data_IF_216252117632
#
_entry.id   IF_216252117632
#
_cell.length_a   1.000
_cell.length_b   1.000
_cell.length_c   1.000
_cell.angle_alpha   90.00
_cell.angle_beta   90.00
_cell.angle_gamma   90.00
#
_symmetry.space_group_name_H-M   'P 1'
#
loop_
_entity.id
_entity.type
_entity.pdbx_description
1 polymer ?
#
# COMPACT_ATOMS: atom_id res chain seq x y z
N UNK A 1 -37.95 15.62 -3.55
CA UNK A 1 -36.83 15.40 -2.93
C UNK A 1 -35.34 14.53 -3.78
N UNK A 2 -36.01 13.80 -4.85
CA UNK A 2 -35.24 13.03 -5.73
C UNK A 2 -34.37 13.49 -6.75
N UNK A 3 -35.39 14.76 -7.27
CA UNK A 3 -34.78 16.14 -8.04
C UNK A 3 -33.63 16.74 -7.35
N UNK A 4 -33.13 16.75 -6.25
CA UNK A 4 -32.13 17.85 -5.52
C UNK A 4 -31.35 16.88 -5.30
N UNK A 5 -31.15 15.31 -4.83
CA UNK A 5 -30.17 15.13 -4.64
C UNK A 5 -29.42 14.49 -6.14
N UNK A 6 -30.26 14.31 -6.76
CA UNK A 6 -29.48 14.34 -8.51
C UNK A 6 -29.06 15.34 -8.75
N UNK A 7 -29.30 16.43 -8.31
CA UNK A 7 -28.71 18.28 -8.78
C UNK A 7 -27.95 17.90 -8.38
N UNK A 8 -27.31 17.76 -6.97
CA UNK A 8 -26.05 17.66 -5.39
C UNK A 8 -25.05 16.84 -6.54
N UNK A 9 -25.54 15.32 -6.77
CA UNK A 9 -24.63 14.67 -7.27
C UNK A 9 -23.82 15.31 -8.63
N UNK A 10 -24.74 16.06 -9.90
CA UNK A 10 -24.62 16.50 -10.70
C UNK A 10 -23.47 17.46 -10.32
N UNK A 11 -24.30 18.67 -9.42
CA UNK A 11 -23.11 19.51 -9.15
C UNK A 11 -21.03 19.01 -8.46
N UNK A 12 -21.47 18.01 -7.64
CA UNK A 12 -20.11 17.70 -7.29
C UNK A 12 -19.59 16.92 -8.46
N UNK A 13 -19.99 16.42 -9.31
CA UNK A 13 -19.40 15.56 -10.02
C UNK A 13 -18.93 16.58 -11.48
N UNK A 14 -19.95 17.53 -11.48
CA UNK A 14 -18.71 18.79 -12.33
C UNK A 14 -18.03 19.25 -11.50
N UNK A 15 -17.86 19.74 -10.30
CA UNK A 15 -16.34 20.37 -9.98
C UNK A 15 -15.34 19.10 -9.59
N UNK A 16 -15.62 18.09 -9.63
CA UNK A 16 -14.46 16.88 -9.79
C UNK A 16 -14.04 17.06 -11.20
N UNK A 17 -14.74 17.31 -11.83
CA UNK A 17 -14.52 17.52 -13.91
C UNK A 17 -13.27 18.89 -13.63
N UNK A 18 -14.20 20.04 -13.30
CA UNK A 18 -13.48 21.04 -13.46
C UNK A 18 -12.22 21.12 -12.43
N UNK A 19 -11.83 20.62 -11.84
CA UNK A 19 -10.78 20.29 -10.40
C UNK A 19 -10.12 19.24 -11.32
N UNK A 20 -10.12 18.43 -11.99
CA UNK A 20 -9.13 18.02 -13.01
C UNK A 20 -8.90 16.60 -12.28
N UNK A 21 -9.56 16.22 -11.31
CA UNK A 21 -9.42 14.94 -10.48
C UNK A 21 -9.57 13.53 -11.40
N UNK A 22 -10.54 13.41 -12.33
CA UNK A 22 -10.60 12.38 -13.03
C UNK A 22 -9.18 12.20 -13.71
N UNK A 23 -8.48 13.58 -14.77
CA UNK A 23 -7.31 13.39 -15.04
C UNK A 23 -5.59 12.81 -14.33
N UNK A 24 -6.06 13.23 -12.66
CA UNK A 24 -5.02 12.66 -11.94
C UNK A 24 -5.20 11.77 -12.19
N UNK A 25 -6.34 11.02 -11.71
CA UNK A 25 -6.75 9.58 -10.90
C UNK A 25 -6.47 8.29 -11.95
N UNK A 26 -6.46 9.45 -13.43
CA UNK A 26 -6.17 8.53 -15.22
C UNK A 26 -4.79 8.35 -15.13
N UNK A 27 -3.98 9.76 -14.98
CA UNK A 27 -2.59 10.07 -14.60
C UNK A 27 -1.97 8.36 -13.76
N UNK A 28 -2.48 8.39 -12.46
CA UNK A 28 -1.60 7.49 -11.51
C UNK A 28 -2.31 6.05 -11.50
N UNK A 29 -3.76 5.96 -12.27
CA UNK A 29 -3.53 4.78 -12.70
C UNK A 29 -2.70 3.88 -13.96
N UNK A 30 -2.43 4.79 -15.01
CA UNK A 30 -1.13 5.05 -16.15
C UNK A 30 0.01 4.42 -15.55
N UNK A 31 0.24 5.37 -14.54
CA UNK A 31 1.95 5.45 -13.64
C UNK A 31 2.38 4.13 -13.25
N UNK A 32 1.04 3.82 -12.08
CA UNK A 32 1.25 2.58 -11.36
C UNK A 32 1.41 1.46 -12.28
N UNK A 33 0.35 1.50 -13.46
CA UNK A 33 0.36 0.12 -14.37
C UNK A 33 1.51 -0.09 -14.44
N UNK A 34 1.95 1.19 -15.47
CA UNK A 34 3.31 0.98 -16.31
C UNK A 34 4.57 0.68 -15.36
N UNK A 35 4.96 1.32 -14.06
CA UNK A 35 6.04 0.58 -12.69
C UNK A 35 5.35 -0.48 -12.73
N UNK A 36 4.77 -0.92 -12.24
CA UNK A 36 4.47 -2.71 -12.02
C UNK A 36 4.70 -3.45 -13.38
N UNK A 37 4.23 -3.43 -14.20
CA UNK A 37 4.19 -3.93 -15.32
C UNK A 37 5.80 -4.06 -16.01
N UNK A 38 6.49 -2.92 -15.92
CA UNK A 38 7.68 -2.82 -16.58
C UNK A 38 9.36 -2.87 -15.79
N UNK A 39 8.80 -1.95 -14.22
CA UNK A 39 9.86 -2.22 -13.48
C UNK A 39 9.98 -2.92 -12.80
N UNK A 40 8.88 -3.44 -11.83
CA UNK A 40 8.80 -3.96 -10.67
C UNK A 40 8.83 -5.55 -11.14
N UNK A 41 8.21 -5.97 -11.81
CA UNK A 41 8.11 -7.51 -11.76
C UNK A 41 9.33 -8.10 -12.52
N UNK A 42 10.55 -6.87 -13.18
CA UNK A 42 11.25 -7.48 -13.86
C UNK A 42 12.65 -7.12 -12.72
N UNK A 43 12.38 -6.71 -11.57
CA UNK A 43 13.22 -6.59 -10.50
C UNK A 43 14.04 -7.92 -10.07
N UNK A 44 14.85 -8.75 -10.55
CA UNK A 44 15.45 -9.81 -9.84
C UNK A 44 16.04 -9.02 -8.78
N UNK A 45 16.07 -9.46 -7.50
CA UNK A 45 16.59 -9.15 -6.37
C UNK A 45 16.95 -9.93 -6.14
N UNK A 46 18.59 -10.41 -6.30
CA UNK A 46 19.11 -11.66 -5.52
C UNK A 46 19.57 -11.43 -4.36
N UNK A 47 19.08 -12.53 -3.75
CA UNK A 47 18.44 -12.53 -1.97
C UNK A 47 20.43 -13.07 -1.97
N UNK A 48 20.80 -11.97 -1.15
CA UNK A 48 22.69 -12.49 -0.57
C UNK A 48 23.33 -12.40 -1.72
N UNK A 49 24.47 -11.58 -2.13
CA UNK A 49 25.39 -11.54 -3.30
C UNK A 49 26.50 -12.44 -2.41
N UNK A 50 27.20 -13.38 -3.70
CA UNK A 50 27.82 -14.50 -3.00
C UNK A 50 29.55 -14.42 -3.77
N UNK A 51 30.23 -14.12 -2.58
CA UNK A 51 31.63 -14.29 -3.40
C UNK A 51 32.54 -15.62 -2.58
N UNK A 52 32.99 -15.93 -4.18
CA UNK A 52 33.84 -16.93 -3.60
C UNK A 52 35.48 -16.64 -3.93
N UNK A 53 36.17 -16.89 -2.80
CA UNK A 53 37.88 -16.63 -2.85
C UNK A 53 38.26 -18.14 -3.06
N UNK A 54 38.55 -18.90 -4.17
CA UNK A 54 39.13 -20.23 -4.33
C UNK A 54 40.21 -20.60 -5.24
N UNK A 55 41.51 -20.20 -4.45
CA UNK A 55 43.29 -20.07 -5.01
C UNK A 55 43.36 -21.30 -6.01
N UNK A 56 43.06 -22.32 -5.45
CA UNK A 56 43.11 -23.68 -5.32
C UNK A 56 42.15 -24.45 -6.48
N UNK A 57 41.14 -23.77 -7.02
CA UNK A 57 40.49 -24.20 -7.67
C UNK A 57 39.10 -25.48 -7.96
N UNK A 58 39.39 -25.47 -6.59
CA UNK A 58 38.93 -26.74 -5.97
C UNK A 58 37.72 -27.12 -6.11
N UNK A 59 36.70 -25.58 -6.58
CA UNK A 59 35.30 -25.54 -6.90
C UNK A 59 35.22 -25.11 -8.24
N UNK A 60 35.46 -26.02 -9.01
CA UNK A 60 35.48 -25.82 -10.84
C UNK A 60 33.52 -25.46 -11.29
N UNK A 61 32.66 -26.39 -10.67
CA UNK A 61 31.13 -26.08 -10.59
C UNK A 61 30.55 -25.82 -9.80
N UNK A 62 31.02 -24.54 -9.46
CA UNK A 62 29.86 -23.36 -9.02
C UNK A 62 28.91 -23.07 -9.67
N UNK A 63 27.90 -21.99 -9.03
CA UNK A 63 26.63 -21.88 -9.48
C UNK A 63 26.96 -20.19 -10.33
N UNK A 64 26.49 -19.90 -11.31
CA UNK A 64 26.60 -19.21 -12.18
C UNK A 64 26.84 -18.09 -11.40
N UNK A 65 25.77 -17.57 -10.65
CA UNK A 65 25.70 -16.71 -9.98
C UNK A 65 26.56 -16.19 -8.58
N UNK A 66 27.60 -16.98 -8.56
CA UNK A 66 28.80 -16.84 -7.67
C UNK A 66 29.95 -15.90 -8.27
N UNK A 67 29.82 -14.81 -7.17
CA UNK A 67 31.04 -14.21 -7.92
C UNK A 67 32.51 -14.44 -7.50
N UNK A 68 33.41 -14.71 -8.81
CA UNK A 68 34.46 -15.17 -7.82
C UNK A 68 35.50 -13.70 -7.83
N UNK A 69 36.23 -13.80 -6.37
CA UNK A 69 37.04 -12.64 -6.01
C UNK A 69 38.84 -13.45 -6.30
N UNK A 70 39.70 -12.90 -6.55
CA UNK A 70 40.94 -12.72 -6.58
C UNK A 70 42.10 -12.92 -5.34
N UNK A 71 41.63 -12.18 -4.71
CA UNK A 71 42.09 -12.44 -3.21
C UNK A 71 41.11 -12.13 -2.09
N UNK A 72 41.68 -12.33 -0.82
CA UNK A 72 40.81 -12.60 0.32
C UNK A 72 40.74 -11.07 0.56
N UNK A 73 41.93 -10.37 0.28
CA UNK A 73 41.04 -8.36 0.69
C UNK A 73 39.71 -8.25 -0.08
N UNK A 74 39.74 -8.65 -1.39
CA UNK A 74 38.65 -8.08 -2.21
C UNK A 74 37.24 -9.03 -1.89
N UNK A 75 37.59 -10.36 -1.14
CA UNK A 75 36.17 -10.65 -0.54
C UNK A 75 35.96 -10.09 0.78
N UNK A 76 37.12 -9.64 1.20
CA UNK A 76 36.37 -9.12 3.03
C UNK A 76 35.92 -7.42 2.16
N UNK A 77 36.49 -6.87 1.41
CA UNK A 77 36.02 -5.62 1.24
C UNK A 77 34.29 -5.42 0.63
N UNK A 78 33.90 -6.66 -0.63
CA UNK A 78 32.90 -7.19 -0.40
C UNK A 78 31.37 -7.15 0.21
N UNK A 79 32.13 -8.13 1.36
CA UNK A 79 31.18 -8.37 2.47
C UNK A 79 31.27 -6.87 3.86
N UNK A 80 32.31 -5.86 3.64
CA UNK A 80 31.58 -5.00 4.54
C UNK A 80 30.20 -4.08 4.40
N UNK A 81 29.39 -4.99 3.08
CA UNK A 81 28.29 -4.17 2.66
C UNK A 81 27.12 -4.68 3.77
N UNK A 82 27.44 -5.57 4.63
CA UNK A 82 26.46 -5.90 5.93
C UNK A 82 25.55 -7.04 5.18
N UNK A 83 25.55 -6.98 3.41
CA UNK A 83 24.60 -7.85 2.92
C UNK A 83 24.81 -9.01 2.54
N UNK A 84 26.19 -8.88 1.46
CA UNK A 84 26.82 -9.95 0.99
C UNK A 84 27.73 -11.40 1.78
N UNK A 85 27.40 -12.55 0.93
CA UNK A 85 28.16 -13.36 1.97
C UNK A 85 29.75 -13.78 1.25
N UNK A 86 30.63 -14.10 1.50
CA UNK A 86 32.02 -14.21 1.63
C UNK A 86 32.39 -15.50 1.99
N UNK A 87 32.76 -16.52 0.85
CA UNK A 87 33.27 -18.13 1.01
C UNK A 87 34.72 -18.02 0.87
N UNK A 88 35.45 -18.27 1.92
CA UNK A 88 36.98 -18.47 1.63
C UNK A 88 37.29 -19.87 1.65
N UNK A 89 37.94 -20.65 0.80
CA UNK A 89 38.38 -22.03 -0.05
C UNK A 89 39.51 -22.04 0.16
N UNK A 90 40.12 -21.22 0.74
CA UNK A 90 41.98 -21.67 0.66
C UNK A 90 41.92 -22.66 1.86
N UNK A 91 40.88 -22.71 2.35
CA UNK A 91 41.47 -24.28 3.85
C UNK A 91 40.71 -25.52 3.53
N UNK A 92 40.68 -26.49 3.69
CA UNK A 92 40.36 -28.04 3.52
C UNK A 92 39.03 -27.88 3.85
N UNK A 93 38.21 -26.92 4.69
CA UNK A 93 37.16 -26.66 5.14
C UNK A 93 36.71 -25.44 4.42
N UNK A 94 35.43 -24.79 3.71
CA UNK A 94 35.20 -23.20 3.36
C UNK A 94 35.17 -22.64 4.50
N UNK A 95 35.61 -21.07 4.64
CA UNK A 95 34.79 -20.70 6.12
C UNK A 95 34.06 -19.66 5.41
N UNK A 96 33.45 -18.42 6.17
CA UNK A 96 32.08 -18.36 5.87
C UNK A 96 32.15 -16.95 6.49
N UNK A 97 32.80 -15.94 5.68
CA UNK A 97 33.12 -14.24 6.26
C UNK A 97 31.69 -13.81 6.28
N UNK A 98 30.54 -13.09 6.90
CA UNK A 98 29.47 -11.83 7.02
C UNK A 98 29.87 -11.12 8.34
N UNK A 99 29.54 -10.21 7.45
CA UNK A 99 29.44 -8.94 9.06
C UNK A 99 27.82 -9.33 8.79
N UNK A 100 27.35 -9.65 10.65
CA UNK A 100 26.33 -9.77 11.38
C UNK A 100 25.22 -8.78 11.26
N UNK A 101 24.02 -9.05 10.95
CA UNK A 101 22.95 -8.45 10.78
C UNK A 101 22.34 -8.29 11.88
N UNK A 102 22.81 -8.56 13.40
CA UNK A 102 21.98 -8.69 14.33
C UNK A 102 21.17 -9.64 14.45
N UNK A 103 20.48 -10.76 13.60
CA UNK A 103 19.40 -11.33 14.01
C UNK A 103 19.91 -12.80 13.26
N UNK A 104 20.02 -13.68 14.59
CA UNK A 104 20.66 -15.07 13.92
C UNK A 104 20.04 -15.81 12.83
N UNK A 105 18.86 -15.74 13.11
CA UNK A 105 18.03 -16.52 11.80
C UNK A 105 18.23 -16.07 10.40
N UNK A 106 18.55 -14.30 10.29
CA UNK A 106 18.71 -13.95 8.93
C UNK A 106 20.50 -14.59 8.53
N UNK A 107 21.07 -14.58 9.45
CA UNK A 107 22.88 -14.65 9.92
C UNK A 107 23.22 -16.42 8.98
N UNK A 108 22.13 -16.89 9.73
CA UNK A 108 21.95 -18.36 9.48
C UNK A 108 21.59 -19.10 8.07
N UNK A 109 20.83 -17.83 7.46
CA UNK A 109 19.74 -18.21 6.38
C UNK A 109 21.03 -17.78 5.13
N UNK A 110 21.39 -16.51 5.26
CA UNK A 110 22.60 -15.91 4.56
C UNK A 110 23.85 -17.27 4.14
N UNK A 111 24.36 -17.84 5.90
CA UNK A 111 25.08 -19.04 5.25
C UNK A 111 24.77 -20.15 5.05
N UNK A 112 23.45 -20.62 5.33
CA UNK A 112 23.02 -21.99 4.45
C UNK A 112 23.09 -21.97 3.14
N UNK A 113 22.83 -20.36 2.72
CA UNK A 113 22.38 -20.22 1.17
C UNK A 113 23.85 -19.80 0.21
N UNK A 114 25.31 -19.32 1.11
CA UNK A 114 25.91 -19.23 0.44
C UNK A 114 26.78 -20.88 0.16
N UNK A 115 26.69 -21.83 1.13
CA UNK A 115 27.06 -22.74 1.34
C UNK A 115 26.54 -23.97 0.23
N UNK A 116 24.91 -23.72 -0.05
CA UNK A 116 24.21 -24.24 -0.69
C UNK A 116 24.66 -23.70 -2.36
N UNK A 117 25.40 -23.02 -2.68
CA UNK A 117 25.87 -22.96 -3.50
C UNK A 117 27.39 -23.08 -4.32
N UNK A 118 28.13 -23.92 -2.98
CA UNK A 118 29.36 -24.76 -3.24
C UNK A 118 28.99 -25.95 -3.83
N UNK A 119 27.85 -26.17 -3.26
CA UNK A 119 27.24 -27.85 -3.44
C UNK A 119 26.76 -28.24 -4.87
N UNK A 120 26.99 -29.16 -5.58
CA UNK A 120 27.10 -29.92 -6.99
C UNK A 120 25.84 -30.95 -6.89
N UNK A 121 25.37 -31.45 -5.51
CA UNK A 121 24.33 -32.59 -5.64
C UNK A 121 23.44 -31.81 -5.97
N UNK A 122 21.88 -32.78 -6.64
CA UNK A 122 20.54 -31.93 -7.34
C UNK A 122 20.03 -31.91 -6.32
N UNK A 123 19.63 -30.54 -5.92
CA UNK A 123 18.98 -29.58 -5.68
C UNK A 123 17.69 -30.61 -4.95
N UNK A 124 17.69 -30.97 -3.79
CA UNK A 124 16.25 -31.53 -3.25
C UNK A 124 15.32 -30.83 -3.84
N UNK A 125 14.88 -30.87 -4.92
CA UNK A 125 13.41 -30.22 -5.47
C UNK A 125 12.33 -29.98 -4.23
N UNK A 126 12.76 -28.74 -3.81
CA UNK A 126 11.33 -28.23 -3.07
C UNK A 126 9.95 -28.56 -3.43
N UNK A 127 9.23 -29.09 -2.69
CA UNK A 127 7.71 -29.31 -2.94
C UNK A 127 7.71 -27.82 -3.21
N UNK A 128 6.96 -26.94 -5.06
CA UNK A 128 6.31 -25.56 -4.59
C UNK A 128 5.02 -26.15 -4.32
N UNK A 129 4.25 -25.36 -2.63
CA UNK A 129 3.20 -25.16 -2.48
C UNK A 129 2.27 -24.07 -2.92
N UNK A 130 1.56 -23.82 -3.54
CA UNK A 130 0.79 -22.82 -4.19
C UNK A 130 0.78 -22.42 -5.50
N UNK A 131 0.00 -21.62 -6.12
CA UNK A 131 -0.50 -21.95 -7.43
C UNK A 131 0.47 -20.18 -7.70
N UNK A 132 0.66 -19.42 -7.38
CA UNK A 132 1.24 -18.25 -7.79
C UNK A 132 2.67 -18.36 -7.73
N UNK A 133 3.09 -17.95 -9.44
CA UNK A 133 4.71 -17.82 -9.07
C UNK A 133 4.92 -16.60 -9.21
N UNK A 134 6.30 -15.94 -8.80
CA UNK A 134 7.16 -14.78 -8.25
C UNK A 134 6.59 -13.49 -8.90
N UNK A 135 6.18 -13.46 -10.18
CA UNK A 135 5.86 -13.00 -10.98
C UNK A 135 4.33 -12.13 -10.47
N UNK A 136 3.30 -13.22 -10.05
CA UNK A 136 2.12 -12.72 -10.11
C UNK A 136 2.18 -12.56 -8.41
N UNK A 137 2.79 -12.91 -7.55
CA UNK A 137 2.64 -12.84 -6.11
C UNK A 137 3.59 -11.11 -6.18
N UNK A 138 4.35 -10.71 -6.55
CA UNK A 138 5.06 -9.35 -6.55
C UNK A 138 3.90 -8.28 -7.50
N UNK A 139 2.94 -8.51 -8.49
CA UNK A 139 2.40 -7.89 -8.94
C UNK A 139 1.07 -8.15 -7.37
N UNK A 140 0.05 -8.65 -7.13
CA UNK A 140 -0.33 -8.38 -6.13
C UNK A 140 -0.13 -7.96 -4.75
N UNK A 141 1.36 -7.57 -4.64
CA UNK A 141 1.61 -7.32 -3.22
C UNK A 141 1.61 -5.87 -3.57
N UNK A 142 2.48 -5.43 -4.96
CA UNK A 142 2.49 -4.02 -5.06
C UNK A 142 1.34 -3.25 -5.63
N UNK A 143 0.36 -4.07 -6.15
CA UNK A 143 -0.73 -3.27 -6.49
C UNK A 143 -1.55 -2.93 -5.24
N UNK A 144 -1.51 -4.15 -4.54
CA UNK A 144 -2.41 -3.63 -2.89
C UNK A 144 -1.42 -2.71 -2.24
N UNK A 145 -0.42 -2.37 -2.32
CA UNK A 145 0.62 -1.31 -1.89
C UNK A 145 0.14 -0.30 -2.27
N UNK A 146 -0.09 0.13 -3.77
CA UNK A 146 -0.53 1.42 -4.63
C UNK A 146 -1.83 1.38 -4.40
N UNK A 147 -2.69 0.47 -4.70
CA UNK A 147 -3.79 0.86 -4.15
C UNK A 147 -4.56 1.44 -2.50
N UNK A 148 -3.66 1.12 -1.47
CA UNK A 148 -3.82 1.66 -0.36
C UNK A 148 -3.40 2.75 -0.08
N UNK A 149 -2.31 3.44 -0.56
CA UNK A 149 -1.73 4.44 -0.62
C UNK A 149 -2.28 5.56 -2.12
N UNK A 150 -3.23 5.38 -2.84
CA UNK A 150 -4.39 6.16 -3.66
C UNK A 150 -5.25 6.22 -3.01
N UNK A 151 -6.29 5.23 -2.55
CA UNK A 151 -7.05 5.35 -1.75
C UNK A 151 -7.50 5.75 -0.63
N UNK A 152 -5.90 6.26 0.41
CA UNK A 152 -5.91 6.79 1.65
C UNK A 152 -5.82 8.34 1.55
N UNK A 153 -4.76 8.87 0.04
CA UNK A 153 -4.80 9.88 -0.67
C UNK A 153 -5.70 11.02 -1.41
N UNK A 154 -6.71 10.11 -2.18
CA UNK A 154 -7.76 10.35 -2.58
C UNK A 154 -9.19 10.57 -1.72
N UNK A 155 -9.48 9.72 -1.06
CA UNK A 155 -10.62 9.62 -0.16
C UNK A 155 -10.15 10.90 0.80
N UNK A 156 -8.90 11.14 1.52
CA UNK A 156 -8.31 12.20 2.18
C UNK A 156 -8.62 13.64 1.75
N UNK A 157 -7.51 13.81 0.61
CA UNK A 157 -6.97 14.82 0.33
C UNK A 157 -7.96 15.41 -0.99
N UNK A 158 -8.37 14.31 -1.25
CA UNK A 158 -9.51 14.82 -2.68
C UNK A 158 -10.25 15.27 -2.26
N UNK A 159 -11.48 14.70 -1.19
CA UNK A 159 -12.58 15.17 -0.48
C UNK A 159 -11.85 16.83 0.09
N UNK A 160 -11.34 16.64 1.17
CA UNK A 160 -10.54 17.96 1.92
C UNK A 160 -10.58 19.18 0.95
N UNK A 161 -9.69 19.39 -0.43
CA UNK A 161 -9.89 19.96 -1.47
C UNK A 161 -10.74 20.70 -1.95
N UNK A 162 -11.40 19.65 -2.04
CA UNK A 162 -13.26 20.25 -2.68
C UNK A 162 -14.25 20.53 -1.98
N UNK A 163 -14.33 20.39 -0.38
CA UNK A 163 -14.38 20.86 0.39
C UNK A 163 -14.02 22.46 0.58
N UNK A 164 -12.60 22.59 0.92
CA UNK A 164 -11.54 23.92 1.13
C UNK A 164 -12.22 25.00 0.14
N UNK A 165 -12.53 24.59 -1.34
CA UNK A 165 -12.95 25.13 -2.31
C UNK A 165 -14.61 25.49 -2.46
N UNK A 166 -15.29 24.67 -1.72
CA UNK A 166 -16.97 25.25 -1.81
C UNK A 166 -17.13 25.67 -0.37
N UNK A 167 -15.57 25.96 0.74
CA UNK A 167 -15.82 27.03 1.77
C UNK A 167 -15.43 28.36 1.71
N UNK A 168 -14.38 28.22 0.18
CA UNK A 168 -13.68 29.59 -0.24
C UNK A 168 -14.90 30.17 -1.22
N UNK A 169 -15.43 29.71 -2.09
CA UNK A 169 -16.90 29.70 -2.53
C UNK A 169 -17.93 30.36 -2.31
N UNK A 170 -18.24 30.12 -1.16
CA UNK A 170 -19.28 30.17 0.33
C UNK A 170 -20.46 29.41 -0.14
N UNK A 171 -20.23 28.61 -0.76
CA UNK A 171 -20.91 27.84 -1.00
C UNK A 171 -21.86 26.94 0.36
N UNK A 172 -21.37 27.06 1.47
CA UNK A 172 -21.66 26.42 2.27
C UNK A 172 -22.74 27.35 2.76
N UNK A 173 -22.34 28.20 3.46
CA UNK A 173 -23.30 29.74 3.03
C UNK A 173 -25.05 29.77 2.51
N UNK A 174 -24.80 29.26 1.08
CA UNK A 174 -25.78 28.83 0.56
C UNK A 174 -26.82 27.72 0.88
N UNK A 175 -25.71 26.81 1.27
CA UNK A 175 -26.72 25.12 1.76
C UNK A 175 -26.86 25.36 2.91
N UNK A 176 -26.08 26.31 3.81
CA UNK A 176 -26.88 26.87 5.44
C UNK A 176 -28.19 27.79 4.96
N UNK A 177 -28.91 28.14 3.90
CA UNK A 177 -30.22 28.79 3.51
C UNK A 177 -31.06 27.82 2.75
N UNK A 178 -30.52 26.89 2.16
CA UNK A 178 -31.79 25.81 1.77
C UNK A 178 -32.10 24.65 2.38
N UNK A 179 -33.71 24.49 2.75
CA UNK A 179 -34.48 23.11 3.36
C UNK A 179 -33.42 22.21 2.60
N UNK A 180 -32.36 21.67 2.70
CA UNK A 180 -31.67 20.25 1.80
C UNK A 180 -30.92 19.75 3.51
N UNK A 181 -31.40 18.85 3.90
CA UNK A 181 -30.53 18.06 4.92
C UNK A 181 -28.89 17.98 4.93
N UNK A 182 -28.65 18.35 5.66
CA UNK A 182 -26.77 18.37 5.96
C UNK A 182 -26.65 17.03 5.61
N UNK A 183 -27.38 15.90 5.79
CA UNK A 183 -26.99 14.37 5.26
C UNK A 183 -27.33 14.14 3.88
N UNK A 184 -27.76 14.86 3.10
CA UNK A 184 -27.78 14.67 1.92
C UNK A 184 -26.46 15.21 1.10
N UNK A 185 -25.95 16.50 1.64
CA UNK A 185 -25.04 17.14 1.55
C UNK A 185 -23.60 16.27 1.32
N UNK A 186 -23.15 15.57 2.40
CA UNK A 186 -22.64 14.86 3.17
C UNK A 186 -22.57 13.35 2.35
N UNK A 187 -23.77 13.07 2.25
CA UNK A 187 -24.24 11.27 1.21
C UNK A 187 -23.43 11.59 -0.36
N UNK A 188 -24.10 12.54 -0.70
CA UNK A 188 -23.18 12.80 -2.44
C UNK A 188 -21.71 12.74 -2.35
N UNK A 189 -21.46 13.65 -1.68
CA UNK A 189 -19.80 13.71 -1.60
C UNK A 189 -19.22 12.32 -1.02
N UNK A 190 -19.62 11.51 -0.38
CA UNK A 190 -19.23 10.44 0.03
C UNK A 190 -19.31 9.29 -1.21
N UNK A 191 -20.45 9.48 -1.66
CA UNK A 191 -21.02 8.54 -2.84
C UNK A 191 -20.24 8.63 -3.97
N UNK A 192 -20.09 9.83 -4.37
CA UNK A 192 -18.94 10.09 -5.50
C UNK A 192 -17.48 9.57 -5.50
N UNK A 193 -16.98 10.17 -4.60
CA UNK A 193 -15.86 9.39 -3.95
C UNK A 193 -15.60 7.89 -3.85
N UNK A 194 -16.60 7.09 -3.11
CA UNK A 194 -16.70 5.83 -3.64
C UNK A 194 -16.52 5.34 -4.44
N UNK A 195 -17.67 5.72 -5.66
CA UNK A 195 -17.73 5.23 -7.09
C UNK A 195 -16.36 5.43 -7.23
N UNK A 196 -15.40 6.30 -7.87
CA UNK A 196 -14.16 6.81 -8.50
C UNK A 196 -13.54 5.73 -7.86
N UNK A 197 -13.79 5.68 -6.43
CA UNK A 197 -12.19 4.76 -5.69
C UNK A 197 -12.51 3.44 -6.20
N UNK A 198 -13.97 2.59 -6.14
CA UNK A 198 -14.20 1.62 -6.36
C UNK A 198 -13.77 1.00 -8.19
N UNK A 199 -14.03 1.98 -8.95
CA UNK A 199 -13.91 2.21 -10.68
C UNK A 199 -12.28 2.27 -10.45
N UNK A 200 -11.65 2.68 -10.10
CA UNK A 200 -9.92 2.84 -9.60
C UNK A 200 -9.69 1.56 -8.95
N UNK A 201 -10.07 0.71 -8.54
CA UNK A 201 -10.14 -0.15 -7.85
C UNK A 201 -10.33 -1.33 -8.67
N UNK A 202 -10.89 -1.26 -9.54
CA UNK A 202 -11.44 -2.25 -10.91
C UNK A 202 -10.38 -1.90 -11.35
N UNK A 203 -10.04 -1.36 -12.11
CA UNK A 203 -9.42 -1.05 -13.44
C UNK A 203 -7.95 -1.11 -12.77
N UNK A 204 -7.54 -1.12 -11.80
CA UNK A 204 -5.81 -1.22 -10.91
C UNK A 204 -6.08 -2.38 -11.18
N UNK A 205 -6.91 -3.32 -10.47
CA UNK A 205 -6.42 -4.96 -10.18
C UNK A 205 -6.61 -5.52 -11.74
N UNK A 206 -7.52 -5.19 -12.57
CA UNK A 206 -8.16 -5.95 -13.75
C UNK A 206 -6.38 -6.00 -14.52
N UNK A 207 -6.12 -4.58 -14.93
CA UNK A 207 -4.75 -4.09 -15.50
C UNK A 207 -3.49 -4.77 -14.73
N UNK A 208 -3.43 -4.79 -13.85
CA UNK A 208 -2.36 -5.23 -13.11
C UNK A 208 -2.03 -7.07 -12.80
N UNK A 209 -3.28 -7.99 -12.29
CA UNK A 209 -3.56 -8.86 -12.45
C UNK A 209 -4.02 -10.25 -13.53
N UNK A 210 -4.57 -9.12 -14.73
CA UNK A 210 -5.36 -9.69 -15.82
C UNK A 210 -6.71 -10.22 -15.10
N UNK A 211 -7.11 -10.37 -16.44
CA UNK A 211 -9.04 -10.57 -16.18
C UNK A 211 -9.04 -11.70 -15.08
N UNK A 212 -8.68 -13.18 -15.35
CA UNK A 212 -8.82 -14.38 -14.48
C UNK A 212 -8.43 -14.11 -13.32
N UNK A 213 -7.42 -14.05 -12.77
CA UNK A 213 -6.49 -13.30 -11.26
C UNK A 213 -7.19 -12.38 -10.99
N UNK A 214 -7.60 -11.58 -11.81
CA UNK A 214 -8.31 -9.93 -11.22
C UNK A 214 -9.61 -10.34 -10.84
N UNK A 215 -10.38 -10.86 -11.65
CA UNK A 215 -11.97 -11.32 -11.19
C UNK A 215 -12.11 -11.91 -9.93
N UNK A 216 -10.95 -13.08 -9.83
CA UNK A 216 -11.35 -14.25 -8.33
C UNK A 216 -11.07 -13.33 -7.39
N UNK A 217 -9.83 -12.12 -6.63
CA UNK A 217 -10.11 -11.20 -5.92
C UNK A 217 -10.81 -10.39 -5.89
N UNK A 218 -11.46 -9.75 -7.04
CA UNK A 218 -11.85 -8.05 -7.15
C UNK A 218 -13.05 -8.32 -6.18
N UNK A 219 -14.17 -9.05 -5.72
CA UNK A 219 -14.96 -8.82 -4.92
C UNK A 219 -14.48 -8.93 -3.12
N UNK A 220 -13.84 -9.04 -2.91
CA UNK A 220 -12.80 -9.09 -1.48
C UNK A 220 -12.12 -7.81 -1.23
N UNK A 221 -11.52 -7.16 -2.38
CA UNK A 221 -10.89 -6.36 -2.31
C UNK A 221 -12.00 -5.21 -3.02
N UNK A 222 -13.13 -4.84 -3.58
CA UNK A 222 -14.05 -3.93 -3.30
C UNK A 222 -14.49 -3.46 -2.28
N UNK A 223 -14.31 -4.56 -1.74
CA UNK A 223 -15.35 -4.39 -0.47
C UNK A 223 -14.25 -3.89 0.83
N UNK A 224 -13.33 -4.18 0.63
CA UNK A 224 -11.68 -3.83 1.97
C UNK A 224 -11.62 -1.87 0.94
N UNK A 225 -11.54 -1.89 -0.39
CA UNK A 225 -11.19 -0.80 -0.78
C UNK A 225 -12.62 0.56 -0.32
N UNK A 226 -13.64 -0.40 -0.44
CA UNK A 226 -15.46 0.88 -0.05
C UNK A 226 -14.98 1.15 1.69
N UNK A 227 -14.84 0.22 2.42
CA UNK A 227 -14.26 0.79 3.82
C UNK A 227 -13.50 1.80 3.78
N UNK A 228 -12.20 1.12 3.30
CA UNK A 228 -10.94 2.41 3.52
C UNK A 228 -11.41 3.87 2.53
N UNK A 229 -12.08 4.05 1.59
CA UNK A 229 -12.59 4.89 0.89
C UNK A 229 -13.14 5.47 1.76
N UNK A 230 -14.24 5.24 2.70
CA UNK A 230 -15.52 5.70 3.89
C UNK A 230 -14.36 5.90 4.55
N UNK A 231 -13.66 5.36 5.12
CA UNK A 231 -12.91 6.23 6.44
C UNK A 231 -12.26 7.11 6.65
N UNK A 232 -11.65 7.08 5.27
CA UNK A 232 -10.74 8.50 4.48
C UNK A 232 -11.35 9.71 4.39
N UNK A 233 -12.48 8.83 3.17
CA UNK A 233 -13.24 10.41 2.95
C UNK A 233 -13.80 10.95 4.44
N UNK A 234 -14.21 10.45 5.51
CA UNK A 234 -14.97 11.06 6.85
C UNK A 234 -14.25 11.37 7.27
N UNK A 235 -12.68 11.14 7.14
CA UNK A 235 -11.61 11.63 8.02
C UNK A 235 -11.29 12.75 7.54
N UNK A 236 -11.06 12.43 6.27
CA UNK A 236 -10.52 13.96 5.09
C UNK A 236 -11.74 15.55 5.19
N UNK A 237 -13.34 14.96 5.20
CA UNK A 237 -14.28 15.75 5.27
C UNK A 237 -14.22 16.55 7.21
N UNK A 238 -14.10 15.77 7.97
CA UNK A 238 -14.27 15.97 9.34
C UNK A 238 -12.89 17.36 9.62
N UNK A 239 -11.90 16.88 9.12
CA UNK A 239 -10.63 17.77 9.35
C UNK A 239 -10.50 18.99 8.42
N UNK A 240 -11.38 19.15 7.06
CA UNK A 240 -11.47 20.11 6.35
C UNK A 240 -12.93 21.10 7.17
N UNK A 241 -13.74 20.46 8.04
CA UNK A 241 -14.47 21.46 8.32
C UNK A 241 -13.80 21.62 9.52
N UNK A 242 -12.95 21.02 10.76
CA UNK A 242 -12.44 21.67 11.98
C UNK A 242 -11.37 22.33 11.28
N UNK A 243 -10.26 22.58 10.11
CA UNK A 243 -9.53 23.62 10.20
C UNK A 243 -9.63 24.28 9.12
N UNK A 244 -9.24 26.17 9.39
CA UNK A 244 -9.85 26.78 8.87
C UNK A 244 -9.02 27.32 7.70
N UNK A 245 -8.06 26.84 7.65
CA UNK A 245 -7.50 26.48 5.94
C UNK A 245 -6.85 25.72 5.47
N UNK A 246 -6.20 25.62 4.38
CA UNK A 246 -6.02 24.54 3.18
C UNK A 246 -4.06 24.06 3.29
N UNK A 247 -3.53 25.57 4.13
CA UNK A 247 -2.03 25.40 4.37
C UNK A 247 -2.07 24.92 5.59
N UNK A 248 -3.21 24.51 6.55
CA UNK A 248 -3.14 23.75 7.80
C UNK A 248 -3.75 22.36 7.39
N UNK A 249 -4.50 22.70 6.69
CA UNK A 249 -4.65 21.18 6.23
C UNK A 249 -3.53 20.17 5.64
N UNK A 250 -2.94 20.78 4.46
CA UNK A 250 -1.62 20.24 4.41
C UNK A 250 -0.97 19.86 5.10
N UNK A 251 -0.46 20.59 6.17
CA UNK A 251 0.20 20.17 7.33
C UNK A 251 0.48 19.18 8.16
N UNK A 252 -1.07 18.85 8.09
CA UNK A 252 -1.54 17.59 8.78
C UNK A 252 -1.48 16.71 8.16
N UNK A 253 -1.80 16.45 6.76
CA UNK A 253 -1.90 15.85 5.79
C UNK A 253 -0.95 14.89 5.93
N UNK A 254 0.76 16.08 6.27
CA UNK A 254 1.59 15.18 5.87
C UNK A 254 2.09 14.14 7.32
N UNK A 255 1.92 14.53 8.57
CA UNK A 255 2.01 13.75 9.42
C UNK A 255 1.21 12.25 9.44
N UNK A 256 -0.08 12.90 8.87
CA UNK A 256 -0.83 11.79 8.70
C UNK A 256 -0.94 10.64 7.39
N UNK A 257 -0.29 11.60 6.84
CA UNK A 257 0.36 10.35 5.43
C UNK A 257 1.41 9.64 6.26
N UNK A 258 2.23 10.06 6.79
CA UNK A 258 3.33 8.92 7.78
C UNK A 258 3.13 7.85 8.40
N UNK A 259 1.53 8.44 8.94
CA UNK A 259 0.82 7.51 9.98
C UNK A 259 0.35 6.64 9.35
N UNK A 260 -0.49 7.04 8.10
CA UNK A 260 -1.18 5.61 7.37
C UNK A 260 -0.33 4.85 6.56
N UNK A 261 0.86 5.42 6.15
CA UNK A 261 1.78 4.73 5.29
C UNK A 261 2.71 3.35 6.22
N UNK A 262 2.84 3.59 7.54
CA UNK A 262 4.01 3.00 8.26
C UNK A 262 3.33 1.36 8.41
N UNK A 263 2.26 0.99 8.27
CA UNK A 263 1.85 -0.40 8.37
C UNK A 263 2.60 -1.13 6.82
N UNK A 264 2.50 -0.41 6.03
CA UNK A 264 2.91 -0.44 4.36
C UNK A 264 4.25 -1.20 4.38
N UNK A 265 4.83 -0.07 4.93
CA UNK A 265 7.00 -0.55 4.94
C UNK A 265 7.07 -1.05 5.91
N UNK A 266 6.30 -1.34 6.85
CA UNK A 266 6.64 -1.88 7.91
C UNK A 266 6.34 -4.01 7.56
N UNK A 267 5.32 -4.01 7.67
CA UNK A 267 4.32 -5.28 7.13
C UNK A 267 4.30 -5.58 5.64
N UNK A 268 4.41 -4.89 4.88
CA UNK A 268 4.91 -5.14 3.48
C UNK A 268 6.15 -5.27 3.20
N UNK A 269 7.21 -4.52 3.39
CA UNK A 269 8.72 -4.58 2.92
C UNK A 269 9.46 -5.27 3.56
N UNK A 270 9.29 -5.20 5.43
CA UNK A 270 10.61 -5.44 6.20
C UNK A 270 10.36 -6.71 6.69
N UNK A 271 9.07 -7.30 6.86
CA UNK A 271 8.34 -8.32 7.38
C UNK A 271 8.75 -8.25 8.59
N UNK A 272 8.83 -7.08 9.13
CA UNK A 272 8.79 -6.64 10.77
C UNK A 272 7.94 -7.08 11.33
N UNK A 273 7.66 -7.85 12.23
CA UNK A 273 6.38 -7.92 12.87
C UNK A 273 6.80 -7.62 14.54
N UNK A 274 6.50 -6.33 14.58
CA UNK A 274 6.59 -5.55 16.00
C UNK A 274 5.25 -6.13 16.64
N UNK A 275 5.23 -6.44 17.90
CA UNK A 275 4.15 -6.43 18.87
C UNK A 275 2.98 -5.28 18.59
N UNK A 276 3.60 -4.13 18.52
CA UNK A 276 3.16 -2.86 18.69
C UNK A 276 2.22 -2.31 17.26
N UNK A 277 2.79 -3.23 16.30
CA UNK A 277 1.99 -2.40 15.04
C UNK A 277 0.67 -3.52 14.68
N UNK A 278 -0.10 -4.13 15.96
CA UNK A 278 -1.06 -4.49 16.46
C UNK A 278 -2.28 -3.42 16.88
N UNK A 279 -1.57 -2.21 17.87
CA UNK A 279 -2.26 -1.27 17.60
C UNK A 279 -2.52 0.21 16.79
N UNK A 280 -1.95 -0.23 15.68
CA UNK A 280 -2.33 0.70 14.81
C UNK A 280 -3.35 0.52 14.04
N UNK A 281 -4.36 1.23 13.72
CA UNK A 281 -5.73 1.29 13.20
C UNK A 281 -5.54 0.74 11.40
N UNK A 282 -4.37 1.71 10.97
CA UNK A 282 -4.67 1.07 9.84
C UNK A 282 -3.33 -0.10 9.24
N UNK A 283 -2.73 -0.44 9.83
CA UNK A 283 -2.56 -2.11 10.14
C UNK A 283 -3.81 -3.06 9.29
N UNK A 284 -4.27 -3.25 10.50
CA UNK A 284 -5.61 -3.78 10.19
C UNK A 284 -6.03 -3.71 8.93
N UNK A 285 -6.39 -2.70 8.37
CA UNK A 285 -6.95 -2.20 7.03
C UNK A 285 -6.05 -2.87 6.01
N UNK A 286 -4.71 -2.13 5.98
CA UNK A 286 -3.57 -2.79 5.19
C UNK A 286 -3.79 -4.54 5.11
N UNK A 287 -3.40 -4.89 5.97
CA UNK A 287 -3.18 -6.72 6.65
C UNK A 287 -4.79 -7.28 5.33
N UNK A 288 -5.93 -6.75 5.79
CA UNK A 288 -7.53 -6.84 4.98
C UNK A 288 -7.58 -6.75 3.74
N UNK A 289 -6.55 -5.93 3.40
CA UNK A 289 -6.50 -5.50 1.68
C UNK A 289 -5.59 -6.64 1.10
N UNK A 290 -4.45 -6.73 2.12
CA UNK A 290 -3.82 -7.53 1.59
C UNK A 290 -3.75 -8.94 1.52
N UNK A 291 -4.50 -9.59 2.12
CA UNK A 291 -5.15 -11.07 2.26
C UNK A 291 -6.25 -10.78 1.09
N UNK A 292 -7.05 -9.53 1.20
CA UNK A 292 -7.98 -9.84 -0.04
C UNK A 292 -7.09 -10.43 -1.61
N UNK A 293 -6.19 -9.69 -1.52
CA UNK A 293 -5.34 -9.94 -3.12
C UNK A 293 -4.78 -11.42 -3.22
N UNK A 294 -4.47 -11.74 -1.95
CA UNK A 294 -3.53 -13.32 -1.86
C UNK A 294 -5.03 -14.25 -1.74
N UNK A 295 -6.38 -13.67 -1.86
CA UNK A 295 -6.96 -15.17 -1.76
C UNK A 295 -7.40 -15.32 -0.51
N UNK A 296 -6.54 -15.29 1.00
CA UNK A 296 -7.05 -15.75 2.00
C UNK A 296 -8.17 -15.18 2.57
N UNK A 297 -9.13 -16.24 3.75
CA UNK A 297 -9.62 -16.30 4.17
C UNK A 297 -9.90 -14.89 4.51
N UNK A 298 -11.58 -14.28 4.84
CA UNK A 298 -11.89 -13.13 4.79
C UNK A 298 -11.51 -12.24 6.47
N UNK A 299 -11.22 -11.41 6.86
CA UNK A 299 -11.10 -10.89 8.30
C UNK A 299 -12.25 -11.12 9.13
N UNK A 300 -12.25 -11.26 10.42
CA UNK A 300 -13.17 -12.00 11.63
C UNK A 300 -14.15 -10.99 11.33
N UNK A 301 -15.80 -11.64 11.37
CA UNK A 301 -16.38 -10.98 11.97
C UNK A 301 -16.62 -9.61 13.11
N UNK A 302 -15.81 -9.49 14.23
CA UNK A 302 -15.48 -8.29 14.69
C UNK A 302 -14.59 -7.30 13.87
N UNK A 303 -13.67 -7.68 13.12
CA UNK A 303 -12.86 -6.78 12.05
C UNK A 303 -14.29 -5.92 11.47
N UNK A 304 -14.99 -6.75 10.37
CA UNK A 304 -16.43 -6.09 10.20
C UNK A 304 -17.28 -4.63 10.91
N UNK A 305 -17.49 -5.41 12.37
CA UNK A 305 -17.81 -4.66 13.11
C UNK A 305 -17.26 -3.64 13.47
N UNK A 306 -16.26 -3.93 14.04
CA UNK A 306 -15.02 -2.42 14.50
C UNK A 306 -15.47 -1.43 12.97
N UNK A 307 -15.30 -2.04 11.97
CA UNK A 307 -15.09 -1.12 10.65
C UNK A 307 -16.65 -0.33 10.44
N UNK A 308 -17.62 -0.88 10.57
CA UNK A 308 -18.67 -0.55 10.17
C UNK A 308 -19.07 0.22 11.24
N UNK A 309 -18.47 -0.07 12.67
CA UNK A 309 -18.73 1.17 13.84
C UNK A 309 -18.02 2.04 13.84
N UNK A 310 -16.78 1.99 13.41
CA UNK A 310 -15.58 3.69 12.84
C UNK A 310 -16.44 4.35 12.08
N UNK A 311 -16.97 3.66 11.15
CA UNK A 311 -17.60 4.57 9.64
C UNK A 311 -18.78 5.20 10.16
N UNK A 312 -19.81 4.49 11.32
CA UNK A 312 -20.76 4.90 11.69
C UNK A 312 -20.42 6.37 12.53
N UNK A 313 -19.75 6.07 13.50
CA UNK A 313 -19.06 7.27 14.50
C UNK A 313 -18.45 7.82 13.57
N UNK A 314 -17.51 7.57 12.84
CA UNK A 314 -17.29 8.95 11.75
C UNK A 314 -18.38 9.76 11.65
N UNK A 315 -19.22 9.24 10.81
CA UNK A 315 -20.49 9.62 9.75
C UNK A 315 -20.81 10.45 11.04
N UNK A 316 -21.66 10.12 12.12
CA UNK A 316 -22.35 11.06 13.06
C UNK A 316 -21.19 12.41 13.59
N UNK A 317 -19.98 12.14 14.12
CA UNK A 317 -18.74 13.48 14.00
C UNK A 317 -19.07 14.13 13.15
N UNK A 318 -18.86 13.75 12.14
CA UNK A 318 -18.69 14.74 10.74
C UNK A 318 -20.11 15.55 10.74
N UNK A 319 -21.26 14.95 10.56
CA UNK A 319 -22.74 15.50 10.98
C UNK A 319 -22.90 16.33 11.55
N UNK A 320 -22.38 16.41 13.39
CA UNK A 320 -22.28 16.97 14.66
C UNK A 320 -21.86 18.21 14.04
N UNK A 321 -20.16 18.19 13.32
CA UNK A 321 -19.20 19.23 13.21
C UNK A 321 -19.77 20.14 11.97
N UNK A 322 -20.30 19.19 11.09
CA UNK A 322 -21.26 19.93 10.12
C UNK A 322 -22.25 21.07 9.92
N UNK A 323 -23.32 20.76 11.40
CA UNK A 323 -24.48 21.07 11.47
C UNK A 323 -23.94 22.51 12.26
N UNK A 324 -22.73 22.49 13.44
CA UNK A 324 -22.30 23.31 14.34
C UNK A 324 -21.53 24.33 13.36
N UNK A 325 -21.05 24.32 11.93
CA UNK A 325 -20.41 25.02 11.11
C UNK A 325 -21.25 25.81 10.64
N UNK A 326 -22.38 25.26 9.65
CA UNK A 326 -23.33 25.92 9.65
C UNK A 326 -24.10 27.17 10.05
N UNK A 327 -24.41 26.70 11.77
CA UNK A 327 -25.14 27.61 12.33
C UNK A 327 -24.27 28.74 12.88
N UNK A 328 -22.65 28.57 12.67
CA UNK A 328 -22.11 29.83 12.50
C UNK A 328 -21.66 30.95 11.31
N UNK A 329 -21.96 30.53 10.25
CA UNK A 329 -22.08 31.03 9.24
C UNK A 329 -23.67 31.23 8.76
N UNK A 330 -24.50 31.55 9.23
CA UNK A 330 -25.89 31.88 9.41
C UNK A 330 -26.05 32.70 10.45
#
# INVERSE_FOLDING_TARGET
MRYAVVSLVKKDFRLMLASKFFLLTLGSLILYSCYINLVYVRLDQQIYPVYLYDPHGVYNTVSPDTVKTESLDQLHQACLDGYSVGIDASGKVPEIYIVSSGIESTDNLRTAYALSRLSTGSASKAEIIGSNDKEMKNRREITCEFLFFELSAVGFLGLASTLFKEKQMGVIRVHSTLPARETFFLLSKLLLFLLADLVFTLLLTLINLGPFEGLSVLPAVLVQAGILSLIMALTGFLCAILLRGFRQFSLLYLVLAVFITTPVFLAGQTGIAWDWILFHPMYHLFMAMKNAYFGIKPAGILYYAACMTAVFSLFLLVRGALVREMAKEG
#
